data_IF_939300755979
#
_entry.id   IF_939300755979
#
_cell.length_a   1.000
_cell.length_b   1.000
_cell.length_c   1.000
_cell.angle_alpha   90.00
_cell.angle_beta   90.00
_cell.angle_gamma   90.00
#
_symmetry.space_group_name_H-M   'P 1'
#
loop_
_entity.id
_entity.type
_entity.pdbx_description
1 polymer ?
#
# COMPACT_ATOMS: atom_id res chain seq x y z
N UNK A 1 5.63 15.12 -17.45
CA UNK A 1 4.29 14.66 -16.36
C UNK A 1 3.97 15.96 -15.61
N UNK A 2 2.86 15.71 -15.16
CA UNK A 2 2.15 17.00 -14.99
C UNK A 2 1.80 16.72 -13.41
N UNK A 3 2.71 16.63 -12.57
CA UNK A 3 2.18 15.94 -11.11
C UNK A 3 1.22 16.47 -10.13
N UNK A 4 -0.21 15.80 -10.20
CA UNK A 4 -1.33 15.85 -9.21
C UNK A 4 -1.10 16.56 -8.10
N UNK A 5 -1.66 17.91 -7.80
CA UNK A 5 -1.23 18.61 -7.06
C UNK A 5 -2.42 18.09 -5.84
N UNK A 6 -2.44 17.99 -4.72
CA UNK A 6 -3.76 18.12 -3.62
C UNK A 6 -4.52 18.77 -3.92
N UNK A 7 -5.78 18.83 -4.19
CA UNK A 7 -6.96 19.78 -4.62
C UNK A 7 -7.34 20.77 -3.59
N UNK A 8 -8.08 21.80 -4.25
CA UNK A 8 -7.77 23.00 -2.99
C UNK A 8 -8.92 22.57 -2.33
N UNK A 9 -9.49 22.37 -0.59
CA UNK A 9 -10.32 22.62 0.19
C UNK A 9 -10.15 21.04 0.37
N UNK A 10 -8.89 19.71 -0.34
CA UNK A 10 -9.25 18.76 0.02
C UNK A 10 -9.73 18.49 1.75
N UNK A 11 -9.99 17.41 2.36
CA UNK A 11 -9.90 17.63 3.22
C UNK A 11 -8.38 17.01 4.56
N UNK A 12 -7.87 18.25 5.67
CA UNK A 12 -6.64 18.54 5.98
C UNK A 12 -6.97 17.66 7.60
N UNK A 13 -7.88 17.50 7.65
CA UNK A 13 -7.95 16.32 9.09
C UNK A 13 -8.70 15.22 9.28
N UNK A 14 -8.74 14.19 10.07
CA UNK A 14 -9.64 13.27 9.87
C UNK A 14 -11.39 13.06 10.00
N UNK A 15 -11.16 14.38 10.93
CA UNK A 15 -12.84 14.94 11.22
C UNK A 15 -13.63 15.42 9.93
N UNK A 16 -12.96 16.30 9.20
CA UNK A 16 -13.38 16.94 7.56
C UNK A 16 -13.28 15.64 6.88
N UNK A 17 -12.74 14.72 6.82
CA UNK A 17 -12.32 13.45 6.07
C UNK A 17 -14.05 12.36 6.21
N UNK A 18 -13.95 12.46 7.17
CA UNK A 18 -15.18 11.41 7.80
C UNK A 18 -16.67 12.35 7.22
N UNK A 19 -16.85 13.73 7.99
CA UNK A 19 -17.39 14.39 7.53
C UNK A 19 -17.61 14.39 5.99
N UNK A 20 -17.09 14.62 4.93
CA UNK A 20 -17.09 14.39 3.79
C UNK A 20 -17.87 12.90 3.37
N UNK A 21 -17.05 12.21 3.91
CA UNK A 21 -17.76 10.43 3.51
C UNK A 21 -19.60 10.30 4.00
N UNK A 22 -19.89 10.83 4.92
CA UNK A 22 -21.14 10.88 5.77
C UNK A 22 -21.65 11.65 4.78
N UNK A 23 -21.56 12.98 4.45
CA UNK A 23 -22.15 13.45 3.09
C UNK A 23 -22.60 12.86 2.14
N UNK A 24 -21.38 12.60 1.04
CA UNK A 24 -20.93 11.80 0.04
C UNK A 24 -21.74 10.27 -0.04
N UNK A 25 -21.81 9.70 0.85
CA UNK A 25 -22.36 8.53 0.88
C UNK A 25 -23.83 8.01 0.64
N UNK A 26 -24.28 9.21 1.30
CA UNK A 26 -26.17 9.33 1.04
C UNK A 26 -26.01 9.41 -0.67
N UNK A 27 -25.05 9.85 -1.52
CA UNK A 27 -25.06 9.75 -2.76
C UNK A 27 -25.10 8.69 -3.63
N UNK A 28 -24.89 7.53 -2.85
CA UNK A 28 -24.09 6.03 -3.16
C UNK A 28 -26.08 5.65 -3.96
N UNK A 29 -25.91 4.97 -5.37
CA UNK A 29 -27.06 4.85 -5.98
C UNK A 29 -26.82 3.30 -5.77
N UNK A 30 -27.93 2.26 -5.50
CA UNK A 30 -28.05 0.84 -4.52
C UNK A 30 -28.81 0.26 -6.23
N UNK A 31 -30.00 0.84 -6.39
CA UNK A 31 -30.93 0.02 -7.08
C UNK A 31 -30.74 -0.13 -8.56
N UNK A 32 -29.72 0.64 -8.71
CA UNK A 32 -29.39 0.33 -10.39
C UNK A 32 -28.14 -0.74 -10.59
N UNK A 33 -29.14 -1.53 -11.69
CA UNK A 33 -28.69 -3.30 -12.29
C UNK A 33 -27.16 -2.96 -12.32
N UNK A 34 -26.66 -1.54 -13.20
CA UNK A 34 -25.21 -1.61 -13.91
C UNK A 34 -26.00 -2.49 -15.35
N UNK A 35 -24.27 -2.16 -15.74
CA UNK A 35 -23.92 -2.40 -17.53
C UNK A 35 -23.88 -3.93 -17.23
N UNK A 36 -24.37 -4.85 -18.70
CA UNK A 36 -23.96 -5.91 -18.08
C UNK A 36 -22.86 -6.40 -18.20
N UNK A 37 -21.97 -7.79 -17.67
CA UNK A 37 -21.01 -7.99 -18.07
C UNK A 37 -20.75 -8.81 -19.57
N UNK A 38 -19.42 -9.09 -20.31
CA UNK A 38 -19.00 -9.29 -21.23
C UNK A 38 -19.42 -8.42 -22.67
N UNK A 39 -19.64 -7.17 -22.36
CA UNK A 39 -19.99 -6.19 -23.23
C UNK A 39 -19.27 -4.87 -22.74
N UNK A 40 -19.15 -3.80 -23.77
CA UNK A 40 -18.64 -2.53 -23.93
C UNK A 40 -17.28 -2.65 -23.25
N UNK A 41 -16.56 -1.73 -22.21
CA UNK A 41 -15.66 -1.61 -21.31
C UNK A 41 -15.82 -1.55 -20.28
N UNK A 42 -14.37 -2.46 -19.54
CA UNK A 42 -14.41 -2.38 -18.09
C UNK A 42 -12.85 -1.78 -17.85
N UNK A 43 -12.75 -1.04 -16.88
CA UNK A 43 -11.60 -0.07 -16.37
C UNK A 43 -11.21 -0.57 -15.07
N UNK A 44 -9.82 -1.16 -15.07
CA UNK A 44 -9.49 -1.47 -13.76
C UNK A 44 -8.42 -0.35 -13.46
N UNK A 45 -8.81 0.33 -11.62
CA UNK A 45 -7.83 1.06 -11.35
C UNK A 45 -7.07 1.14 -10.19
N UNK A 46 -6.34 1.27 -9.98
CA UNK A 46 -4.98 0.71 -8.60
C UNK A 46 -3.80 1.70 -8.75
N UNK A 47 -3.42 1.26 -7.84
CA UNK A 47 -2.22 2.87 -6.96
C UNK A 47 -0.94 2.01 -6.40
N UNK A 48 0.02 2.76 -6.38
CA UNK A 48 1.27 2.56 -5.96
C UNK A 48 1.65 3.87 -5.17
N UNK A 49 2.24 3.03 -3.91
CA UNK A 49 3.04 4.68 -3.20
C UNK A 49 4.56 4.22 -3.20
N UNK A 50 5.54 5.52 -2.60
CA UNK A 50 5.93 5.26 -1.57
C UNK A 50 5.93 6.57 -1.11
N UNK A 51 6.28 6.67 0.13
CA UNK A 51 5.18 7.27 1.27
C UNK A 51 6.96 7.96 1.47
N UNK A 52 8.19 8.18 1.46
CA UNK A 52 9.67 8.40 1.94
C UNK A 52 9.23 10.04 0.81
N UNK A 53 9.17 9.47 -0.54
CA UNK A 53 8.89 10.63 -1.64
C UNK A 53 7.86 11.35 -1.26
N UNK A 54 6.62 11.13 -0.86
CA UNK A 54 5.32 11.22 -0.63
C UNK A 54 4.90 11.67 -2.20
N UNK A 55 5.10 10.17 -2.90
CA UNK A 55 4.11 10.23 -4.07
C UNK A 55 3.48 9.24 -4.10
N UNK A 56 2.20 9.15 -4.85
CA UNK A 56 1.60 8.35 -5.53
C UNK A 56 1.46 8.04 -7.24
N UNK A 57 1.21 7.04 -7.68
CA UNK A 57 0.76 6.37 -8.94
C UNK A 57 -0.23 5.58 -9.14
N UNK A 58 -1.03 6.28 -10.09
CA UNK A 58 -2.25 5.50 -9.95
C UNK A 58 -2.33 5.16 -11.42
N UNK A 59 -2.98 4.09 -12.10
CA UNK A 59 -3.38 3.22 -13.37
C UNK A 59 -4.47 3.13 -13.61
N UNK A 60 -4.96 3.42 -14.45
CA UNK A 60 -6.63 3.27 -15.37
C UNK A 60 -5.93 2.11 -16.51
N UNK A 61 -6.47 1.28 -16.53
CA UNK A 61 -6.28 0.02 -17.32
C UNK A 61 -7.86 -0.30 -17.93
N UNK A 62 -8.32 0.03 -19.66
CA UNK A 62 -9.16 0.03 -19.57
C UNK A 62 -9.35 -1.52 -20.73
N UNK A 63 -10.20 -2.59 -20.60
CA UNK A 63 -10.39 -3.23 -21.01
C UNK A 63 -11.60 -3.74 -22.06
N UNK A 64 -11.60 -4.24 -23.41
CA UNK A 64 -12.88 -5.45 -24.09
C UNK A 64 -13.42 -5.99 -23.02
N UNK A 65 -15.05 -6.09 -22.43
CA UNK A 65 -15.34 -6.83 -21.85
C UNK A 65 -15.36 -8.07 -22.32
N UNK A 66 -15.35 -8.08 -23.64
CA UNK A 66 -15.72 -9.75 -24.01
C UNK A 66 -14.01 -10.32 -24.11
N UNK A 67 -13.71 -9.55 -24.72
CA UNK A 67 -11.98 -10.07 -25.03
C UNK A 67 -11.18 -9.98 -23.88
N UNK A 68 -10.95 -9.42 -22.81
CA UNK A 68 -9.79 -8.81 -21.60
C UNK A 68 -9.02 -8.34 -22.13
N UNK A 69 -8.57 -7.99 -23.93
CA UNK A 69 -8.01 -7.20 -24.22
C UNK A 69 -8.36 -5.86 -24.17
N UNK A 70 -6.63 -5.17 -23.47
CA UNK A 70 -6.03 -3.58 -23.31
C UNK A 70 -6.57 -3.27 -24.49
N UNK A 71 -7.41 -2.18 -24.22
CA UNK A 71 -8.11 -1.08 -25.27
C UNK A 71 -7.01 0.42 -24.89
N UNK A 72 -7.13 0.81 -23.83
CA UNK A 72 -6.57 1.86 -23.47
C UNK A 72 -6.12 1.71 -22.04
N UNK A 73 -4.85 2.90 -22.33
CA UNK A 73 -4.35 2.60 -20.55
C UNK A 73 -4.01 4.10 -20.09
N UNK A 74 -3.84 5.08 -18.80
CA UNK A 74 -3.48 5.74 -18.81
C UNK A 74 -3.07 5.69 -16.93
N UNK A 75 -2.07 6.65 -16.92
CA UNK A 75 -1.28 7.27 -15.90
C UNK A 75 -1.19 8.29 -14.94
N UNK A 76 -1.34 8.40 -14.16
CA UNK A 76 -1.60 9.95 -13.50
C UNK A 76 -0.38 9.53 -11.90
N UNK A 77 0.47 10.76 -11.89
CA UNK A 77 1.43 10.67 -10.49
C UNK A 77 1.28 12.21 -10.21
N UNK A 78 1.22 12.05 -8.58
CA UNK A 78 0.50 12.60 -7.59
C UNK A 78 1.62 12.77 -6.28
N UNK A 79 1.26 13.93 -5.65
CA UNK A 79 1.78 13.83 -4.08
C UNK A 79 0.51 13.11 -3.49
N UNK A 80 0.89 12.69 -2.10
CA UNK A 80 -0.09 11.66 -1.23
C UNK A 80 -1.04 13.18 -0.54
N UNK A 81 -2.24 12.89 -0.56
CA UNK A 81 -3.17 14.00 -0.58
C UNK A 81 -3.52 13.75 1.01
N UNK A 82 -3.64 12.63 2.06
CA UNK A 82 -3.76 12.60 3.05
C UNK A 82 -2.70 11.62 3.88
N UNK A 83 -3.07 11.66 5.14
CA UNK A 83 -2.10 10.38 5.92
C UNK A 83 -2.93 9.27 6.06
N UNK A 84 -2.19 7.94 6.47
CA UNK A 84 -2.36 7.14 6.26
C UNK A 84 -3.67 6.39 7.68
N UNK A 85 -4.51 6.77 7.54
CA UNK A 85 -5.71 6.09 8.38
C UNK A 85 -6.46 5.15 8.44
N UNK A 86 -6.95 4.00 8.81
CA UNK A 86 -8.04 3.23 8.40
C UNK A 86 -9.10 3.87 8.03
N UNK A 87 -9.56 3.03 6.92
CA UNK A 87 -11.34 3.49 6.93
C UNK A 87 -11.28 4.86 5.72
N UNK A 88 -9.70 5.91 5.62
CA UNK A 88 -9.77 6.87 4.92
C UNK A 88 -8.34 7.04 3.48
N UNK A 89 -8.78 5.63 3.50
CA UNK A 89 -7.39 5.78 2.49
C UNK A 89 -7.61 5.74 1.07
N UNK A 90 -8.90 6.03 0.61
CA UNK A 90 -9.92 6.84 -0.62
C UNK A 90 -8.97 8.35 -0.41
N UNK A 91 -8.71 8.89 0.82
CA UNK A 91 -8.78 10.30 0.41
C UNK A 91 -7.08 10.49 0.06
N UNK A 92 -6.60 9.37 0.14
CA UNK A 92 -4.77 9.39 -0.20
C UNK A 92 -4.61 9.36 -1.79
N UNK A 93 -5.57 8.31 -2.76
CA UNK A 93 -5.28 7.94 -3.72
C UNK A 93 -6.42 8.83 -4.62
N UNK A 94 -7.90 9.43 -4.37
CA UNK A 94 -8.71 9.77 -5.42
C UNK A 94 -7.92 10.73 -6.42
N UNK A 95 -7.84 12.06 -5.92
CA UNK A 95 -7.01 12.76 -6.74
C UNK A 95 -6.16 12.26 -7.73
N UNK A 96 -5.44 11.32 -7.95
CA UNK A 96 -4.65 10.96 -8.18
C UNK A 96 -5.35 9.84 -9.38
N UNK A 97 -5.96 8.74 -8.85
CA UNK A 97 -7.33 8.31 -9.49
C UNK A 97 -7.64 9.33 -10.41
N UNK A 98 -8.41 9.74 -10.00
CA UNK A 98 -9.54 10.82 -11.09
C UNK A 98 -8.55 11.48 -12.16
N UNK A 99 -7.22 11.42 -11.79
CA UNK A 99 -6.19 12.40 -13.04
C UNK A 99 -5.96 11.35 -13.92
N UNK A 100 -5.71 9.96 -13.62
CA UNK A 100 -5.61 8.61 -14.46
C UNK A 100 -6.97 8.42 -15.38
N UNK A 101 -8.15 8.42 -14.92
CA UNK A 101 -9.31 8.39 -15.47
C UNK A 101 -9.33 9.18 -16.43
N UNK A 102 -9.20 10.61 -16.05
CA UNK A 102 -9.60 11.78 -16.96
C UNK A 102 -8.32 12.01 -18.15
N UNK A 103 -7.49 11.34 -18.02
CA UNK A 103 -6.06 11.32 -19.48
C UNK A 103 -6.66 9.69 -20.37
N UNK A 104 -7.73 9.16 -20.20
CA UNK A 104 -8.24 8.13 -20.69
C UNK A 104 -8.43 8.66 -22.24
N UNK A 105 -8.65 8.26 -23.35
CA UNK A 105 -9.06 8.62 -24.06
C UNK A 105 -10.27 8.31 -24.73
N UNK A 106 -11.13 7.49 -23.45
CA UNK A 106 -12.67 7.62 -24.46
C UNK A 106 -13.04 6.70 -22.72
N UNK A 107 -14.17 6.60 -22.80
CA UNK A 107 -14.89 6.22 -21.70
C UNK A 107 -14.63 4.71 -20.95
N UNK A 108 -14.77 4.94 -19.48
CA UNK A 108 -14.14 3.79 -18.88
C UNK A 108 -15.47 2.50 -18.63
N UNK A 109 -16.65 3.35 -18.55
CA UNK A 109 -17.76 2.22 -18.73
C UNK A 109 -17.77 1.66 -17.26
N UNK A 110 -17.65 0.45 -17.21
CA UNK A 110 -17.33 -0.06 -15.62
C UNK A 110 -15.79 0.02 -14.97
N UNK A 111 -15.77 0.62 -13.98
CA UNK A 111 -14.67 0.98 -13.12
C UNK A 111 -14.90 -0.31 -11.59
N UNK A 112 -13.70 -0.87 -11.75
CA UNK A 112 -13.36 -1.79 -10.57
C UNK A 112 -12.02 -1.21 -10.36
N UNK A 113 -12.25 -1.39 -8.75
CA UNK A 113 -11.18 -1.08 -7.79
C UNK A 113 -10.64 -1.87 -7.11
N UNK A 114 -9.21 -2.19 -6.59
CA UNK A 114 -8.31 -3.17 -5.89
C UNK A 114 -8.94 -2.55 -4.35
N UNK A 115 -9.81 -2.39 -4.02
CA UNK A 115 -9.70 -1.93 -2.82
C UNK A 115 -11.81 -2.26 -2.77
N UNK A 116 -12.36 -1.37 -1.74
CA UNK A 116 -14.21 -1.98 -1.19
C UNK A 116 -14.87 -0.87 -1.71
N UNK A 117 -16.29 -0.80 -2.14
CA UNK A 117 -17.21 0.10 -2.37
C UNK A 117 -18.01 0.16 -0.61
N UNK A 118 -19.28 -0.64 -0.60
CA UNK A 118 -19.76 -0.76 0.91
C UNK A 118 -19.43 -1.48 1.91
N UNK A 119 -18.85 -2.27 1.71
CA UNK A 119 -17.52 -3.06 2.47
C UNK A 119 -16.45 -1.97 3.15
N UNK A 120 -17.19 -1.14 4.25
CA UNK A 120 -16.38 -0.01 4.65
C UNK A 120 -17.20 -0.12 5.69
N UNK A 121 -16.43 0.57 6.58
CA UNK A 121 -16.79 0.93 8.23
C UNK A 121 -18.00 2.12 8.22
N UNK A 122 -17.86 3.15 6.99
CA UNK A 122 -19.05 4.10 6.98
C UNK A 122 -19.83 4.19 5.70
N UNK A 123 -19.36 2.69 5.26
CA UNK A 123 -20.24 2.10 3.67
C UNK A 123 -20.04 3.14 2.47
N UNK A 124 -18.16 3.80 2.79
CA UNK A 124 -17.70 4.58 1.76
C UNK A 124 -16.62 4.11 1.43
N UNK A 125 -16.28 3.21 0.64
CA UNK A 125 -15.02 2.73 0.76
C UNK A 125 -14.05 3.40 -0.69
N UNK A 126 -12.96 3.10 -1.16
CA UNK A 126 -12.53 3.77 -2.16
C UNK A 126 -13.82 3.93 -3.88
N UNK A 127 -14.12 2.58 -3.83
CA UNK A 127 -15.24 2.28 -5.21
C UNK A 127 -16.26 3.24 -5.00
N UNK A 128 -17.22 2.86 -3.82
CA UNK A 128 -18.09 3.85 -3.80
C UNK A 128 -18.30 5.55 -3.92
N UNK A 129 -16.50 5.91 -3.25
CA UNK A 129 -16.06 7.49 -3.26
C UNK A 129 -15.97 7.76 -4.60
N UNK A 130 -15.19 7.08 -5.45
CA UNK A 130 -14.48 6.77 -6.96
C UNK A 130 -16.25 7.40 -7.59
N UNK A 131 -17.30 6.55 -7.68
CA UNK A 131 -18.02 6.32 -8.19
C UNK A 131 -19.16 7.34 -8.26
N UNK A 132 -19.34 8.27 -6.71
CA UNK A 132 -20.02 8.94 -5.97
C UNK A 132 -19.55 10.53 -7.48
N UNK A 133 -18.01 10.52 -7.19
CA UNK A 133 -17.56 11.54 -7.38
C UNK A 133 -17.63 12.05 -9.62
N UNK A 134 -17.38 10.40 -10.07
CA UNK A 134 -17.25 10.59 -11.34
C UNK A 134 -18.64 10.16 -11.98
N UNK A 135 -19.70 9.42 -10.78
CA UNK A 135 -21.44 9.94 -11.78
C UNK A 135 -20.92 7.62 -12.41
N UNK A 136 -19.77 7.44 -12.47
CA UNK A 136 -19.78 6.14 -12.98
C UNK A 136 -20.47 4.76 -12.45
N UNK A 137 -20.83 3.55 -12.86
CA UNK A 137 -20.66 2.42 -12.16
C UNK A 137 -19.40 2.24 -11.58
N UNK A 138 -19.87 1.09 -10.44
CA UNK A 138 -18.19 0.93 -10.11
C UNK A 138 -18.24 -0.45 -8.61
N UNK A 139 -17.21 -0.83 -9.00
CA UNK A 139 -17.11 -1.94 -7.67
C UNK A 139 -15.98 -1.95 -6.95
N UNK A 140 -15.95 -2.51 -6.14
CA UNK A 140 -14.44 -2.96 -5.16
C UNK A 140 -14.03 -4.49 -4.96
N UNK A 141 -13.07 -4.51 -5.72
CA UNK A 141 -12.72 -6.06 -5.64
C UNK A 141 -11.72 -6.45 -4.78
N UNK A 142 -11.47 -6.94 -3.46
CA UNK A 142 -10.49 -6.75 -2.41
C UNK A 142 -9.95 -7.99 -2.35
N UNK A 143 -8.17 -8.11 -1.75
CA UNK A 143 -7.66 -9.84 -1.52
C UNK A 143 -7.76 -9.91 0.10
N UNK A 144 -8.76 -8.94 0.72
CA UNK A 144 -9.15 -9.97 2.31
C UNK A 144 -10.29 -9.07 2.61
N UNK A 145 -10.73 -9.70 3.78
CA UNK A 145 -12.31 -8.89 4.17
C UNK A 145 -12.57 -8.03 5.06
N UNK A 146 -11.33 -7.51 4.95
CA UNK A 146 -11.01 -6.38 5.96
C UNK A 146 -11.28 -6.60 7.49
N UNK A 147 -12.20 -6.07 8.29
CA UNK A 147 -13.16 -6.49 9.39
C UNK A 147 -14.30 -7.03 9.43
N UNK A 148 -14.98 -8.08 8.04
CA UNK A 148 -15.57 -8.42 7.97
C UNK A 148 -16.10 -9.93 8.17
N UNK A 149 -16.94 -10.54 8.54
CA UNK A 149 -17.34 -12.11 8.61
C UNK A 149 -17.78 -12.26 7.31
N UNK A 150 -17.39 -13.37 6.96
CA UNK A 150 -18.07 -14.36 5.93
C UNK A 150 -18.17 -15.86 6.48
N UNK A 151 -18.58 -16.82 5.72
CA UNK A 151 -18.77 -18.15 6.21
C UNK A 151 -17.77 -18.79 5.20
N UNK A 152 -17.09 -19.89 5.17
CA UNK A 152 -16.44 -19.97 3.55
C UNK A 152 -17.34 -20.36 2.49
N UNK A 153 -17.31 -20.04 1.90
CA UNK A 153 -18.17 -20.13 0.45
C UNK A 153 -17.48 -21.90 -0.23
N UNK A 154 -18.03 -22.69 -1.14
CA UNK A 154 -18.41 -23.94 -1.88
C UNK A 154 -16.90 -23.57 -2.33
N UNK A 155 -16.78 -24.59 -2.46
CA UNK A 155 -15.45 -25.00 -3.10
C UNK A 155 -15.47 -24.54 -4.80
N UNK A 156 -16.44 -24.60 -5.45
CA UNK A 156 -17.11 -24.58 -6.98
C UNK A 156 -16.44 -23.38 -7.07
N UNK A 157 -15.80 -22.84 -8.38
CA UNK A 157 -15.77 -21.39 -9.16
C UNK A 157 -17.23 -20.56 -9.11
N UNK A 158 -17.81 -19.64 -8.78
CA UNK A 158 -19.08 -18.93 -8.72
C UNK A 158 -19.64 -18.93 -7.29
N UNK A 159 -19.25 -19.89 -6.13
CA UNK A 159 -19.81 -20.29 -5.33
C UNK A 159 -19.35 -18.64 -4.21
N UNK A 160 -21.26 -17.83 -3.51
CA UNK A 160 -20.67 -16.44 -2.92
C UNK A 160 -21.36 -17.30 -1.86
N UNK A 161 -21.24 -16.19 -0.75
CA UNK A 161 -21.61 -16.13 0.40
C UNK A 161 -21.69 -14.89 1.01
N UNK A 162 -22.50 -14.14 1.67
CA UNK A 162 -22.38 -12.57 1.88
C UNK A 162 -21.60 -12.40 3.22
N UNK A 163 -20.36 -11.03 2.90
CA UNK A 163 -19.69 -10.33 3.56
C UNK A 163 -20.94 -9.47 4.32
N UNK A 164 -20.46 -9.98 6.06
CA UNK A 164 -21.48 -8.93 6.61
C UNK A 164 -20.41 -8.16 7.76
N UNK A 165 -21.33 -6.91 7.98
CA UNK A 165 -20.80 -6.00 9.03
C UNK A 165 -21.73 -6.41 10.01
N UNK A 166 -22.13 -7.15 11.22
CA UNK A 166 -23.34 -7.45 12.38
C UNK A 166 -23.74 -8.37 12.19
N UNK A 167 -24.89 -7.46 11.14
CA UNK A 167 -25.89 -8.59 10.65
C UNK A 167 -26.20 -7.88 8.98
N UNK A 168 -25.48 -6.97 8.75
CA UNK A 168 -25.57 -6.51 7.75
C UNK A 168 -24.60 -6.78 6.36
N UNK A 169 -25.37 -7.31 5.19
CA UNK A 169 -24.57 -7.96 4.07
C UNK A 169 -24.08 -6.53 3.16
N UNK A 170 -22.80 -6.11 3.29
CA UNK A 170 -22.16 -5.05 2.76
C UNK A 170 -21.61 -5.26 1.39
N UNK A 171 -21.02 -6.92 0.91
CA UNK A 171 -20.63 -7.67 -0.08
C UNK A 171 -20.70 -8.90 -0.17
N UNK A 172 -19.64 -9.63 -1.09
CA UNK A 172 -19.58 -11.27 -0.65
C UNK A 172 -18.31 -11.71 -0.84
N UNK A 173 -17.84 -12.63 -0.34
CA UNK A 173 -17.19 -13.71 -0.46
C UNK A 173 -17.17 -14.54 -1.85
N UNK A 174 -16.56 -13.99 -2.80
CA UNK A 174 -16.54 -14.62 -4.32
C UNK A 174 -15.94 -15.81 -4.56
N UNK A 175 -15.72 -17.00 -4.85
CA UNK A 175 -14.88 -18.06 -5.47
C UNK A 175 -14.75 -17.94 -6.61
N UNK A 176 -13.86 -16.83 -6.81
CA UNK A 176 -12.65 -16.71 -8.80
C UNK A 176 -12.48 -17.97 -9.07
N UNK A 177 -11.57 -19.08 -8.21
CA UNK A 177 -10.83 -20.19 -8.71
C UNK A 177 -11.18 -21.31 -7.71
N UNK A 178 -11.40 -22.53 -8.67
CA UNK A 178 -12.20 -23.44 -7.93
C UNK A 178 -11.24 -23.90 -6.73
N UNK A 179 -11.63 -23.89 -5.10
CA UNK A 179 -10.46 -24.51 -4.11
C UNK A 179 -9.34 -23.49 -4.13
N UNK A 180 -9.55 -21.78 -4.37
CA UNK A 180 -8.21 -21.18 -4.29
C UNK A 180 -9.58 -19.91 -3.30
N UNK A 181 -8.34 -19.30 -2.04
CA UNK A 181 -9.53 -18.20 -1.23
C UNK A 181 -9.70 -17.33 -2.03
N UNK A 182 -11.12 -16.87 -1.92
CA UNK A 182 -12.32 -16.54 -2.66
C UNK A 182 -11.67 -14.73 -2.43
N UNK A 183 -12.62 -13.87 -3.50
CA UNK A 183 -12.11 -12.16 -3.62
C UNK A 183 -13.56 -11.60 -2.62
N UNK A 184 -13.24 -10.35 -2.48
CA UNK A 184 -14.23 -10.19 -1.16
C UNK A 184 -14.94 -9.06 -2.67
N UNK A 185 -16.22 -8.90 -2.62
CA UNK A 185 -16.78 -8.15 -4.01
C UNK A 185 -17.52 -7.00 -3.10
N UNK A 186 -17.91 -5.92 -3.54
CA UNK A 186 -18.64 -4.99 -2.84
C UNK A 186 -19.13 -4.05 -3.61
N UNK A 187 -20.36 -3.70 -3.70
CA UNK A 187 -20.88 -2.69 -4.67
C UNK A 187 -20.40 -1.42 -4.33
N UNK A 188 -19.46 -0.55 -5.46
CA UNK A 188 -18.93 0.69 -4.96
C UNK A 188 -20.75 1.63 -5.34
N UNK A 189 -20.12 1.74 -6.83
CA UNK A 189 -22.20 3.04 -7.00
C UNK A 189 -22.81 2.30 -8.19
N UNK A 190 -23.67 2.53 -8.90
CA UNK A 190 -24.54 2.17 -9.78
C UNK A 190 -24.74 0.79 -10.23
N UNK A 191 -24.35 -0.03 -9.45
CA UNK A 191 -24.31 -1.60 -9.81
C UNK A 191 -25.18 -2.10 -8.92
N UNK A 192 -25.69 -3.12 -9.35
CA UNK A 192 -26.14 -4.20 -8.04
C UNK A 192 -25.15 -5.52 -7.71
N UNK A 193 -25.02 -5.98 -6.26
CA UNK A 193 -24.24 -6.93 -5.74
C UNK A 193 -24.06 -8.29 -6.56
N UNK A 194 -25.68 -8.84 -7.22
CA UNK A 194 -25.24 -9.55 -8.09
C UNK A 194 -24.33 -9.51 -9.73
N UNK A 195 -24.49 -8.40 -9.87
CA UNK A 195 -24.20 -7.97 -11.26
C UNK A 195 -22.73 -8.05 -11.00
N UNK A 196 -22.15 -7.03 -9.92
CA UNK A 196 -20.89 -6.85 -9.64
C UNK A 196 -20.24 -8.23 -9.38
N UNK A 197 -20.83 -9.64 -8.72
CA UNK A 197 -19.99 -11.00 -8.99
C UNK A 197 -20.17 -11.20 -10.16
N UNK A 198 -20.72 -11.21 -11.24
CA UNK A 198 -20.94 -11.29 -12.72
C UNK A 198 -19.76 -11.10 -13.26
N UNK A 199 -19.57 -9.70 -13.07
CA UNK A 199 -18.55 -8.93 -13.87
C UNK A 199 -16.86 -9.94 -13.34
N UNK A 200 -17.14 -10.21 -11.86
CA UNK A 200 -15.75 -10.26 -11.25
C UNK A 200 -15.49 -12.17 -11.80
N UNK A 201 -16.55 -12.45 -12.21
CA UNK A 201 -16.10 -13.82 -12.81
C UNK A 201 -15.80 -13.81 -14.31
N UNK A 202 -16.52 -12.89 -14.87
CA UNK A 202 -16.02 -12.29 -16.51
C UNK A 202 -14.58 -12.03 -16.51
N UNK A 203 -13.84 -11.31 -15.42
CA UNK A 203 -12.74 -10.83 -15.31
C UNK A 203 -12.25 -11.78 -14.53
N UNK A 204 -12.61 -12.84 -14.15
CA UNK A 204 -11.32 -13.59 -13.88
C UNK A 204 -11.57 -15.07 -14.22
N UNK A 205 -11.00 -15.56 -15.80
CA UNK A 205 -10.90 -17.09 -16.42
C UNK A 205 -9.75 -17.83 -16.03
N UNK A 206 -8.90 -16.85 -15.90
CA UNK A 206 -7.81 -17.62 -15.48
C UNK A 206 -7.22 -17.35 -13.91
N UNK A 207 -7.14 -16.07 -13.48
CA UNK A 207 -6.44 -15.99 -12.24
C UNK A 207 -7.68 -15.66 -11.23
N UNK A 208 -6.93 -15.91 -10.07
CA UNK A 208 -7.71 -15.30 -8.65
C UNK A 208 -8.66 -13.87 -8.45
N UNK A 209 -7.27 -13.04 -9.20
CA UNK A 209 -7.60 -11.94 -8.97
C UNK A 209 -8.21 -11.63 -10.68
N UNK A 210 -9.21 -10.00 -10.26
CA UNK A 210 -9.04 -9.71 -11.83
C UNK A 210 -8.42 -9.48 -12.70
N UNK A 211 -8.47 -9.48 -14.13
CA UNK A 211 -7.68 -8.90 -15.15
C UNK A 211 -7.30 -7.45 -15.58
N UNK A 212 -8.58 -6.99 -14.70
CA UNK A 212 -8.28 -5.56 -14.47
C UNK A 212 -7.46 -5.06 -13.48
N UNK A 213 -7.21 -5.29 -12.46
CA UNK A 213 -6.79 -5.42 -11.12
C UNK A 213 -5.52 -5.81 -11.27
N UNK A 214 -5.27 -6.87 -12.16
CA UNK A 214 -3.81 -6.95 -12.40
C UNK A 214 -3.00 -6.45 -13.02
N UNK A 215 -4.05 -6.04 -14.46
CA UNK A 215 -3.29 -4.88 -15.39
C UNK A 215 -2.98 -3.62 -14.45
N UNK A 216 -3.96 -2.98 -14.02
CA UNK A 216 -4.06 -1.86 -13.12
C UNK A 216 -2.39 -1.35 -11.95
N UNK A 217 -2.36 -2.89 -11.37
CA UNK A 217 -1.09 -3.41 -10.28
C UNK A 217 0.15 -3.28 -10.83
N UNK A 218 0.38 -3.52 -12.31
CA UNK A 218 1.63 -3.87 -13.07
C UNK A 218 1.45 -2.76 -13.29
N UNK A 219 0.88 -1.66 -13.74
CA UNK A 219 0.85 -0.23 -14.95
C UNK A 219 1.41 0.75 -13.78
N UNK A 220 0.37 0.75 -12.65
CA UNK A 220 1.18 1.83 -11.51
C UNK A 220 2.51 1.73 -11.07
N UNK A 221 2.84 0.42 -10.81
CA UNK A 221 4.06 0.34 -10.37
C UNK A 221 5.10 0.94 -10.96
N UNK A 222 5.15 0.56 -12.09
CA UNK A 222 5.63 0.63 -13.59
C UNK A 222 5.78 2.34 -13.57
N UNK A 223 4.58 3.42 -13.34
CA UNK A 223 4.52 4.73 -13.48
C UNK A 223 5.05 4.90 -12.27
N UNK A 224 4.93 4.55 -11.08
CA UNK A 224 5.62 5.02 -10.05
C UNK A 224 7.23 4.61 -10.08
N UNK A 225 7.86 3.65 -10.53
CA UNK A 225 8.90 3.46 -10.96
C UNK A 225 9.48 4.46 -11.53
N UNK A 226 8.99 4.63 -12.98
CA UNK A 226 9.48 5.62 -13.84
C UNK A 226 8.83 7.59 -13.48
N UNK A 227 8.54 7.16 -12.43
CA UNK A 227 8.23 8.85 -11.98
C UNK A 227 9.56 9.10 -11.08
N UNK A 228 9.58 8.07 -10.15
CA UNK A 228 10.89 8.42 -9.18
C UNK A 228 12.00 8.07 -9.85
N UNK A 229 12.36 7.36 -11.01
CA UNK A 229 13.47 7.22 -11.62
C UNK A 229 13.93 8.67 -12.83
N UNK A 230 12.98 9.28 -13.08
CA UNK A 230 13.96 10.56 -13.91
C UNK A 230 13.93 12.18 -13.08
N UNK A 231 13.35 12.14 -11.67
CA UNK A 231 13.97 12.81 -11.12
C UNK A 231 15.29 13.13 -11.16
N UNK A 232 16.23 13.38 -12.07
CA UNK A 232 17.52 13.44 -12.39
C UNK A 232 18.08 13.90 -10.86
N UNK A 233 17.79 15.12 -9.97
CA UNK A 233 17.85 16.32 -9.12
C UNK A 233 17.76 15.18 -7.51
N UNK A 234 16.80 14.38 -7.38
CA UNK A 234 16.52 13.51 -6.68
C UNK A 234 17.24 12.42 -6.67
N UNK A 235 17.42 11.42 -8.21
CA UNK A 235 18.44 10.88 -8.38
C UNK A 235 20.16 10.98 -8.63
N UNK A 236 20.30 12.59 -8.71
CA UNK A 236 21.57 12.92 -8.57
C UNK A 236 21.51 13.48 -6.98
N UNK A 237 20.59 13.57 -6.16
CA UNK A 237 20.67 13.33 -4.25
C UNK A 237 20.47 12.19 -4.29
N UNK A 238 20.12 11.72 -4.82
CA UNK A 238 20.32 9.75 -4.10
C UNK A 238 21.86 9.48 -4.45
N UNK A 239 22.29 9.51 -5.57
CA UNK A 239 23.70 9.24 -5.87
C UNK A 239 24.13 10.21 -5.42
N UNK A 240 24.07 11.74 -5.08
CA UNK A 240 25.24 12.64 -4.11
C UNK A 240 24.75 12.97 -2.62
N UNK A 241 23.88 12.17 -2.40
CA UNK A 241 23.39 11.90 -0.95
C UNK A 241 24.36 10.73 -0.95
N UNK A 242 25.70 11.07 -0.62
CA UNK A 242 26.99 10.45 0.38
C UNK A 242 26.01 9.62 1.08
N UNK A 243 25.37 9.59 2.04
CA UNK A 243 25.16 9.10 3.12
C UNK A 243 23.99 7.79 2.47
N UNK A 244 23.60 7.85 1.51
CA UNK A 244 22.59 6.96 0.99
C UNK A 244 23.27 5.93 0.12
N UNK A 245 24.72 6.71 -0.84
CA UNK A 245 25.46 5.79 -1.12
C UNK A 245 26.37 5.03 -0.95
N UNK A 246 26.82 5.50 0.56
CA UNK A 246 27.51 4.77 1.56
C UNK A 246 26.41 3.41 2.25
N UNK A 247 25.25 4.15 2.84
CA UNK A 247 24.38 2.98 3.13
C UNK A 247 24.04 1.78 2.51
N UNK A 248 23.78 2.27 0.95
CA UNK A 248 23.66 0.96 0.01
C UNK A 248 24.84 0.28 0.01
N UNK A 249 25.85 0.99 -0.25
CA UNK A 249 27.18 -0.06 -0.18
C UNK A 249 27.49 -0.80 1.01
N UNK A 250 27.34 -0.15 1.80
CA UNK A 250 26.94 -0.82 3.33
C UNK A 250 26.22 -2.41 3.49
N UNK A 251 25.05 -1.76 3.28
CA UNK A 251 24.39 -2.69 3.14
C UNK A 251 24.20 -4.12 2.33
N UNK A 252 24.36 -3.51 1.08
CA UNK A 252 24.49 -4.85 -0.25
C UNK A 252 26.71 -5.29 -0.01
N UNK A 253 27.21 -5.33 0.68
CA UNK A 253 27.94 -6.25 1.25
C UNK A 253 27.98 -6.68 2.31
N UNK A 254 26.83 -6.89 2.68
CA UNK A 254 26.22 -7.76 4.00
C UNK A 254 26.39 -9.39 3.84
N UNK A 255 27.17 -10.07 4.44
CA UNK A 255 26.66 -11.64 3.72
C UNK A 255 25.08 -11.98 4.35
N UNK A 256 24.86 -11.40 5.89
CA UNK A 256 23.69 -11.49 6.04
C UNK A 256 22.90 -10.50 6.91
N UNK A 257 22.39 -9.56 6.12
CA UNK A 257 22.13 -8.44 6.09
C UNK A 257 20.93 -8.02 7.32
N UNK A 258 19.89 -9.35 7.66
CA UNK A 258 19.14 -9.27 8.70
C UNK A 258 19.82 -8.79 10.26
N UNK A 259 20.72 -9.91 10.34
CA UNK A 259 21.86 -10.09 11.60
C UNK A 259 22.36 -8.93 11.21
N UNK A 260 22.96 -8.63 10.88
CA UNK A 260 23.96 -6.85 10.49
C UNK A 260 22.88 -6.03 11.13
N UNK A 261 21.30 -5.68 10.19
CA UNK A 261 20.43 -4.80 10.84
C UNK A 261 20.14 -4.90 12.55
N UNK A 262 19.90 -5.88 12.75
CA UNK A 262 19.98 -6.12 14.15
C UNK A 262 20.89 -6.16 14.95
N UNK A 263 22.09 -6.33 14.94
CA UNK A 263 23.65 -5.54 15.67
C UNK A 263 23.28 -3.91 15.75
N UNK A 264 22.83 -3.41 14.23
CA UNK A 264 22.81 -1.98 14.13
C UNK A 264 21.77 -1.26 15.33
N UNK A 265 20.54 -2.08 15.33
CA UNK A 265 19.56 -1.77 16.30
C UNK A 265 19.87 -1.93 17.82
N UNK A 266 20.34 -3.22 18.22
CA UNK A 266 21.06 -3.25 19.59
C UNK A 266 21.66 -2.35 19.72
N UNK A 267 22.99 -1.90 19.36
CA UNK A 267 24.15 -0.93 19.38
C UNK A 267 23.08 0.31 19.53
N UNK A 268 22.24 0.95 18.73
CA UNK A 268 21.89 1.92 18.79
C UNK A 268 20.69 2.27 19.99
N UNK A 269 20.24 0.83 20.35
CA UNK A 269 19.27 0.75 21.78
C UNK A 269 19.95 0.53 23.05
N UNK A 270 21.31 0.42 23.27
CA UNK A 270 22.33 0.38 24.28
C UNK A 270 21.52 -0.69 25.33
N UNK A 271 22.60 -0.41 26.41
CA UNK A 271 22.49 -1.63 27.42
C UNK A 271 21.02 -1.16 28.66
N UNK A 272 20.24 -0.01 28.23
CA UNK A 272 19.25 -0.06 29.37
C UNK A 272 18.11 -0.79 28.90
N UNK A 273 16.93 -0.38 29.72
CA UNK A 273 15.78 -1.27 29.72
C UNK A 273 14.92 -0.89 28.20
N UNK A 274 14.94 -1.45 27.36
CA UNK A 274 14.14 -1.66 26.03
C UNK A 274 12.75 -1.55 26.20
N UNK A 275 11.96 -1.05 24.64
CA UNK A 275 10.56 -1.59 24.71
C UNK A 275 10.50 -2.70 24.41
N UNK A 276 8.90 -3.35 24.49
CA UNK A 276 8.95 -4.91 24.36
C UNK A 276 9.11 -4.96 22.87
N UNK A 277 8.50 -3.80 22.25
CA UNK A 277 8.70 -3.98 20.61
C UNK A 277 10.59 -3.90 19.95
N UNK A 278 10.95 -3.27 20.60
CA UNK A 278 12.34 -3.44 20.22
C UNK A 278 13.55 -4.53 20.75
N UNK A 279 12.75 -5.20 21.68
CA UNK A 279 13.08 -6.64 22.11
C UNK A 279 12.95 -7.35 21.06
N UNK A 280 11.38 -7.48 20.68
CA UNK A 280 10.80 -8.61 19.42
C UNK A 280 11.46 -8.37 18.60
N UNK A 281 12.19 -7.14 17.61
CA UNK A 281 12.54 -7.14 16.52
C UNK A 281 14.49 -7.60 16.75
N UNK A 282 14.98 -7.34 18.25
CA UNK A 282 16.01 -8.24 18.20
C UNK A 282 16.01 -9.44 18.44
N UNK A 283 14.99 -9.96 18.76
CA UNK A 283 15.25 -11.04 19.15
C UNK A 283 14.88 -12.19 18.06
N UNK A 284 13.78 -11.35 16.78
CA UNK A 284 13.48 -12.02 15.30
C UNK A 284 14.85 -11.77 14.83
N UNK A 285 15.61 -10.13 14.49
CA UNK A 285 17.12 -10.54 14.03
C UNK A 285 17.95 -11.12 14.06
N UNK A 286 18.33 -12.04 15.38
CA UNK A 286 18.66 -12.93 15.70
C UNK A 286 19.22 -14.25 15.79
N UNK A 287 17.69 -14.28 14.66
CA UNK A 287 16.79 -15.93 14.36
C UNK A 287 16.29 -16.09 13.33
N UNK A 288 16.83 -16.83 12.38
CA UNK A 288 16.69 -16.64 10.89
C UNK A 288 15.07 -17.79 10.74
N UNK A 289 14.89 -18.43 11.43
CA UNK A 289 13.55 -19.17 11.42
C UNK A 289 12.26 -18.14 11.89
N UNK A 290 12.57 -16.75 12.74
CA UNK A 290 11.57 -15.91 13.11
C UNK A 290 11.80 -14.70 11.98
N UNK A 291 12.18 -15.15 11.08
CA UNK A 291 12.39 -13.73 10.29
C UNK A 291 10.82 -13.36 9.26
N UNK A 292 10.27 -14.33 9.03
CA UNK A 292 8.66 -14.43 8.74
C UNK A 292 7.96 -13.20 9.31
N UNK A 293 8.07 -13.44 10.84
CA UNK A 293 7.13 -12.39 11.68
C UNK A 293 7.51 -11.40 11.23
N UNK A 294 8.70 -10.52 10.65
CA UNK A 294 8.72 -9.52 10.20
C UNK A 294 7.75 -8.37 9.95
N UNK A 295 6.65 -9.03 9.44
CA UNK A 295 5.19 -8.09 9.06
C UNK A 295 4.23 -7.79 10.34
N UNK A 296 4.52 -9.01 10.82
CA UNK A 296 3.94 -8.42 12.74
C UNK A 296 4.63 -7.55 13.53
N UNK A 297 5.62 -7.78 13.61
CA UNK A 297 6.81 -6.77 14.18
C UNK A 297 6.92 -5.32 13.68
N UNK A 298 6.83 -5.44 12.63
CA UNK A 298 6.89 -4.01 11.90
C UNK A 298 5.66 -2.99 11.99
N UNK A 299 4.33 -3.84 12.00
CA UNK A 299 3.54 -3.06 12.83
C UNK A 299 3.56 -2.58 14.42
N UNK A 300 3.87 -3.55 15.05
CA UNK A 300 4.11 -3.50 16.69
C UNK A 300 5.38 -2.18 16.58
N UNK A 301 6.17 -2.55 15.73
CA UNK A 301 7.60 -1.19 16.63
C UNK A 301 6.97 0.10 15.57
N UNK A 302 6.10 0.12 14.64
CA UNK A 302 5.28 1.23 14.12
C UNK A 302 4.42 1.96 15.20
N UNK A 303 3.79 1.42 15.95
CA UNK A 303 2.83 1.37 16.55
C UNK A 303 3.37 2.38 17.90
N UNK A 304 4.38 1.55 18.45
CA UNK A 304 4.99 1.63 19.46
C UNK A 304 6.12 3.26 19.32
N UNK A 305 6.30 3.54 17.93
CA UNK A 305 7.17 4.77 18.15
C UNK A 305 6.39 6.48 17.68
N UNK A 306 4.97 6.10 17.36
CA UNK A 306 4.23 7.50 17.38
C UNK A 306 4.05 8.23 18.62
N UNK A 307 4.42 7.67 19.34
CA UNK A 307 4.35 8.56 20.65
C UNK A 307 5.64 8.84 21.65
N UNK A 308 6.78 7.66 21.33
CA UNK A 308 8.06 7.88 21.62
C UNK A 308 8.84 8.78 21.60
N UNK A 309 9.47 8.84 22.68
CA UNK A 309 10.34 10.39 22.60
C UNK A 309 11.93 9.52 21.47
N UNK A 310 11.65 8.67 21.93
CA UNK A 310 13.13 7.85 20.80
C UNK A 310 12.77 7.65 19.42
N UNK A 311 11.88 8.10 18.84
CA UNK A 311 11.19 8.43 16.98
C UNK A 311 12.01 7.49 16.45
N UNK A 312 13.45 7.85 16.05
CA UNK A 312 14.46 7.41 15.37
C UNK A 312 14.92 5.84 15.62
N UNK A 313 14.56 5.49 17.11
CA UNK A 313 15.26 4.23 17.28
C UNK A 313 13.72 3.27 16.63
N UNK A 314 12.46 3.69 16.71
CA UNK A 314 11.48 2.82 16.67
C UNK A 314 11.97 2.99 14.83
N UNK A 315 11.82 4.04 14.30
CA UNK A 315 12.60 3.67 12.66
C UNK A 315 13.07 3.11 12.73
N UNK A 316 14.43 2.72 13.01
CA UNK A 316 15.17 1.70 12.55
C UNK A 316 14.70 0.77 13.10
N UNK A 317 14.58 0.47 14.18
CA UNK A 317 13.63 -1.18 14.43
C UNK A 317 12.21 -1.61 13.23
N UNK A 318 11.60 -0.63 12.89
CA UNK A 318 10.53 -0.88 11.51
C UNK A 318 11.53 -1.53 10.15
N UNK A 319 12.70 -0.20 9.83
CA UNK A 319 13.44 -1.14 8.99
C UNK A 319 14.19 -2.32 9.13
N UNK A 320 14.67 -2.68 10.10
CA UNK A 320 15.03 -4.71 10.83
C UNK A 320 14.04 -5.10 10.32
N UNK A 321 12.84 -5.18 10.55
CA UNK A 321 11.41 -5.87 10.76
C UNK A 321 11.29 -6.01 9.21
N UNK A 322 11.19 -5.42 8.46
CA UNK A 322 10.86 -4.68 6.82
C UNK A 322 11.58 -5.78 6.22
N UNK A 323 13.27 -5.64 6.64
CA UNK A 323 14.42 -6.65 5.91
C UNK A 323 14.10 -7.83 6.25
N UNK A 324 13.82 -8.18 7.53
CA UNK A 324 13.58 -9.87 8.10
C UNK A 324 12.56 -10.43 6.95
N UNK A 325 11.16 -9.48 7.38
CA UNK A 325 10.45 -10.22 6.31
C UNK A 325 10.68 -9.96 4.57
N UNK A 326 11.54 -9.10 4.04
CA UNK A 326 11.69 -9.61 2.65
C UNK A 326 12.95 -10.98 2.46
N UNK A 327 13.62 -10.86 3.42
CA UNK A 327 14.67 -12.27 3.46
C UNK A 327 13.70 -13.16 3.78
N UNK A 328 13.02 -13.48 4.60
CA UNK A 328 12.06 -14.59 4.69
C UNK A 328 11.46 -15.48 2.99
N UNK A 329 11.76 -14.09 2.34
CA UNK A 329 10.64 -15.02 1.00
C UNK A 329 9.17 -14.50 0.59
N UNK A 330 8.50 -14.37 1.91
CA UNK A 330 6.99 -14.04 1.40
C UNK A 330 6.92 -12.88 0.53
N UNK A 331 6.03 -13.06 -0.14
CA UNK A 331 5.35 -11.80 -0.83
C UNK A 331 3.94 -11.43 -0.10
N UNK A 332 3.60 -10.10 0.01
CA UNK A 332 3.94 -9.00 -0.87
C UNK A 332 5.79 -8.46 0.30
N UNK A 333 6.69 -8.59 -0.60
CA UNK A 333 7.78 -7.32 -0.17
C UNK A 333 7.89 -6.26 0.71
N UNK A 334 7.82 -5.63 1.61
CA UNK A 334 7.90 -4.31 1.78
C UNK A 334 9.41 -4.11 1.17
N UNK A 335 8.93 -2.44 0.76
CA UNK A 335 10.85 -1.48 0.51
C UNK A 335 11.80 -2.25 0.30
N UNK A 336 12.19 -2.72 -0.86
CA UNK A 336 13.24 -3.52 -1.04
C UNK A 336 14.53 -2.78 -0.77
N UNK A 337 14.47 -1.27 -0.82
CA UNK A 337 15.60 -0.49 -0.45
C UNK A 337 15.21 -0.10 1.33
N UNK A 338 14.66 -1.14 1.85
CA UNK A 338 14.84 -0.63 3.59
C UNK A 338 16.10 -0.80 3.99
N UNK A 339 17.19 -1.58 4.00
CA UNK A 339 17.93 -1.76 4.22
C UNK A 339 19.19 -0.65 3.61
N UNK A 340 19.28 -0.12 3.09
CA UNK A 340 19.78 1.28 2.45
C UNK A 340 19.85 2.08 3.52
N UNK A 341 18.79 2.45 4.52
CA UNK A 341 18.32 3.49 5.37
C UNK A 341 19.02 3.22 6.85
N UNK A 342 18.84 1.72 6.68
CA UNK A 342 19.97 1.61 8.17
C UNK A 342 21.15 2.16 8.44
N UNK A 343 22.44 2.50 7.64
CA UNK A 343 23.36 2.93 7.85
C UNK A 343 23.21 4.88 8.10
N UNK A 344 22.70 5.07 7.18
CA UNK A 344 21.98 7.03 7.52
C UNK A 344 20.82 6.98 8.30
N UNK A 345 19.89 6.16 9.22
CA UNK A 345 19.72 5.99 9.96
C UNK A 345 20.44 6.35 11.92
N UNK A 346 21.32 5.33 11.46
CA UNK A 346 22.26 5.15 12.95
C UNK A 346 23.17 6.21 13.20
N UNK A 347 23.44 7.26 11.47
CA UNK A 347 24.39 8.24 12.07
C UNK A 347 23.71 9.18 12.65
N UNK A 348 22.16 9.63 11.90
CA UNK A 348 21.72 10.49 12.95
C UNK A 348 20.94 9.63 14.13
N UNK A 349 20.79 8.97 14.58
CA UNK A 349 20.58 8.32 16.15
C UNK A 349 22.11 8.78 16.72
N UNK A 350 22.67 8.56 16.71
CA UNK A 350 23.91 8.81 17.10
C UNK A 350 24.22 10.71 17.18
N UNK A 351 24.25 11.57 16.35
CA UNK A 351 23.93 12.68 16.18
C UNK A 351 23.05 13.60 16.78
N UNK A 352 22.32 12.71 16.95
CA UNK A 352 20.97 13.26 18.03
C UNK A 352 21.01 13.38 19.30
N UNK A 353 21.80 12.17 19.90
CA UNK A 353 22.41 12.05 21.52
C UNK A 353 23.22 12.59 21.85
N UNK A 354 23.72 12.81 23.45
CA UNK A 354 24.64 13.83 23.39
C UNK A 354 25.41 12.53 24.80
N UNK A 355 25.06 11.55 23.81
CA UNK A 355 26.31 9.98 24.32
C UNK A 355 26.90 9.88 23.35
N UNK A 356 28.39 9.85 23.65
CA UNK A 356 29.23 9.89 22.81
C UNK A 356 29.91 7.93 22.45
N UNK A 357 29.39 7.68 23.50
CA UNK A 357 29.72 5.90 23.52
C UNK A 357 28.34 5.32 22.73
N UNK A 358 27.83 6.06 22.44
CA UNK A 358 26.49 5.70 21.50
C UNK A 358 27.23 5.70 19.90
N UNK A 359 28.12 6.42 19.28
CA UNK A 359 28.22 6.63 18.14
C UNK A 359 29.58 5.36 17.75
N UNK A 360 30.31 5.33 18.94
CA UNK A 360 31.28 4.52 19.03
C UNK A 360 30.66 3.05 18.80
N UNK A 361 29.49 2.63 19.76
CA UNK A 361 28.73 1.52 19.35
C UNK A 361 28.32 1.76 17.82
N UNK A 362 27.88 2.27 17.60
CA UNK A 362 27.24 2.35 16.14
C UNK A 362 28.08 1.88 15.46
N UNK A 363 29.46 2.78 15.22
CA UNK A 363 30.74 2.61 14.55
C UNK A 363 30.96 1.18 14.35
N UNK A 364 31.32 0.38 15.79
CA UNK A 364 31.38 -0.85 15.34
C UNK A 364 30.44 -1.78 15.09
N UNK A 365 29.00 -1.87 15.41
CA UNK A 365 27.97 -2.32 14.47
C UNK A 365 27.79 -2.22 12.91
N UNK A 366 28.17 -1.08 12.60
CA UNK A 366 28.08 -1.06 11.14
C UNK A 366 29.30 -1.55 10.30
N UNK A 367 30.39 -1.26 10.94
CA UNK A 367 31.71 -1.88 10.79
C UNK A 367 32.56 -0.65 9.76
N UNK A 368 31.70 0.21 9.68
CA UNK A 368 32.59 1.43 8.85
C UNK A 368 31.36 3.09 9.19
N UNK A 369 32.08 3.76 9.19
CA UNK A 369 31.75 5.21 9.49
C UNK A 369 31.28 5.99 8.21
N UNK A 370 30.58 7.27 7.32
CA UNK A 370 30.65 7.58 6.56
C UNK A 370 31.72 8.72 7.21
N UNK A 371 32.70 9.28 6.30
CA UNK A 371 33.25 10.22 6.11
C UNK A 371 32.54 11.65 6.33
N UNK A 372 33.65 12.46 7.20
CA UNK A 372 32.95 13.50 8.02
C UNK A 372 31.89 15.02 7.21
N UNK A 373 32.28 14.40 5.52
CA UNK A 373 31.35 14.87 4.32
C UNK A 373 30.08 14.67 3.84
N UNK A 374 29.87 13.29 4.39
CA UNK A 374 28.56 12.82 4.31
C UNK A 374 27.62 12.97 5.28
N UNK A 375 27.62 13.52 6.51
CA UNK A 375 26.84 13.84 7.36
C UNK A 375 26.97 15.40 7.77
N UNK A 376 25.43 15.69 6.75
CA UNK A 376 24.67 16.84 6.90
C UNK A 376 23.54 17.09 8.45
#
# INVERSE_FOLDING_TARGET
>A
MTTVRIPAGWPATEEDARAVQDELRARVVLDEPGPPPGTGQVTGVDVAYDDELDVVAAAAVTLDAATLEVVAEATAVGRISFPYVPGLLAFREIPTVLAALDALPGPPGLVVCDGYGLAHPRRFGLASHLGVLTGLPTIGVAKNPFTFSYDEPGAARGSAVPLVSGTEEVGRALRTREAVKPVFVSVGHRVSLDNACAHVLALTPSYRLPETTRRADALCRKALRAAIEPNEELAARARADRSRSWGRTLYERQRDPVTWAGRVLAAAAGEGPRSPAIEAVLAMAADRDQWSRGTELFGRARGAGIHAEDQLLFRLAELVAKLAHNAAGEPPYYDYHAGWAIGPLACRIAAASPDPALRHRLEAALGDWPPSEYVV
#
